data_IF_008390550362
#
_entry.id   IF_008390550362
#
_cell.length_a   1.000
_cell.length_b   1.000
_cell.length_c   1.000
_cell.angle_alpha   90.00
_cell.angle_beta   90.00
_cell.angle_gamma   90.00
#
_symmetry.space_group_name_H-M   'P 1'
#
loop_
_entity.id
_entity.type
_entity.pdbx_description
1 polymer ?
#
# COMPACT_ATOMS: atom_id res chain seq x y z
N UNK A 1 49.41 36.76 -27.48
CA UNK A 1 49.21 36.74 -26.39
C UNK A 1 47.56 35.89 -26.07
N UNK A 2 47.25 35.67 -25.93
CA UNK A 2 47.37 34.81 -24.02
C UNK A 2 46.49 35.81 -23.41
N UNK A 3 45.23 35.41 -22.67
CA UNK A 3 44.43 34.30 -22.13
C UNK A 3 43.42 34.21 -21.92
N UNK A 4 42.33 33.25 -21.96
CA UNK A 4 41.13 32.94 -21.19
C UNK A 4 41.29 33.12 -19.83
N UNK A 5 40.37 33.47 -18.92
CA UNK A 5 39.56 33.14 -17.30
C UNK A 5 38.03 33.39 -17.89
N UNK A 6 37.55 32.32 -17.73
CA UNK A 6 36.70 31.22 -16.61
C UNK A 6 36.37 32.09 -15.37
N UNK A 7 35.11 32.24 -14.97
CA UNK A 7 34.11 31.39 -13.79
C UNK A 7 33.23 31.27 -14.07
N UNK A 8 31.98 30.03 -13.89
CA UNK A 8 30.71 29.82 -12.82
C UNK A 8 29.88 31.04 -12.43
N UNK A 9 28.63 30.23 -11.96
CA UNK A 9 28.07 29.13 -11.87
C UNK A 9 26.33 29.42 -11.42
N UNK A 10 25.93 28.15 -11.94
CA UNK A 10 24.61 27.39 -11.49
C UNK A 10 23.76 27.79 -10.56
N UNK A 11 22.54 28.76 -10.50
CA UNK A 11 21.78 29.03 -9.98
C UNK A 11 20.76 27.07 -9.30
N UNK A 12 20.80 26.48 -8.51
CA UNK A 12 20.46 25.35 -8.30
C UNK A 12 18.85 25.77 -8.20
N UNK A 13 18.48 24.18 -8.58
CA UNK A 13 17.91 23.09 -7.86
C UNK A 13 16.88 23.29 -6.72
N UNK A 14 16.07 22.07 -7.25
CA UNK A 14 15.01 21.49 -5.92
C UNK A 14 13.58 22.31 -5.26
N UNK A 15 13.01 21.95 -5.87
CA UNK A 15 11.94 21.15 -5.02
C UNK A 15 10.72 20.60 -5.84
N UNK A 16 11.35 19.16 -5.35
CA UNK A 16 10.54 17.87 -5.63
C UNK A 16 9.22 18.31 -4.55
N UNK A 17 8.13 18.45 -5.09
CA UNK A 17 6.97 18.35 -4.55
C UNK A 17 6.37 16.24 -4.84
N UNK A 18 6.28 15.66 -4.24
CA UNK A 18 5.94 14.45 -3.95
C UNK A 18 4.75 14.80 -4.35
N UNK A 19 4.01 14.78 -5.23
CA UNK A 19 2.90 14.81 -5.62
C UNK A 19 2.14 13.44 -5.22
N UNK A 20 1.16 13.75 -3.95
CA UNK A 20 0.28 13.24 -3.36
C UNK A 20 -0.40 12.47 -4.38
N UNK A 21 -0.14 10.94 -4.69
CA UNK A 21 -1.44 9.76 -5.29
C UNK A 21 -2.29 10.04 -5.15
N UNK A 22 -3.16 10.41 -5.85
CA UNK A 22 -4.88 9.77 -5.65
C UNK A 22 -5.28 8.77 -5.86
N UNK A 23 -5.46 7.58 -4.81
CA UNK A 23 -6.18 6.74 -5.00
C UNK A 23 -7.27 7.03 -5.67
N UNK A 24 -7.75 6.78 -7.13
CA UNK A 24 -8.47 6.09 -7.19
C UNK A 24 -8.22 4.84 -8.72
N UNK A 25 -8.58 3.59 -7.96
CA UNK A 25 -8.92 2.69 -8.46
C UNK A 25 -9.73 1.38 -7.21
N UNK A 26 -10.62 1.43 -7.48
CA UNK A 26 -11.50 0.85 -6.23
C UNK A 26 -11.23 -0.63 -6.65
N UNK A 27 -10.51 -1.36 -6.53
CA UNK A 27 -10.48 -2.80 -6.91
C UNK A 27 -10.71 -3.58 -5.75
N UNK A 28 -11.91 -4.11 -5.49
CA UNK A 28 -11.87 -4.72 -4.16
C UNK A 28 -12.14 -6.05 -3.66
N UNK A 29 -10.49 -6.59 -3.51
CA UNK A 29 -10.84 -8.25 -3.30
C UNK A 29 -11.21 -8.69 -2.15
N UNK A 30 -12.57 -9.24 -1.95
CA UNK A 30 -12.50 -10.61 -1.17
C UNK A 30 -11.47 -11.58 -1.24
N UNK A 31 -12.01 -12.74 -0.48
CA UNK A 31 -10.47 -14.02 -0.27
C UNK A 31 -10.54 -14.59 -2.13
N UNK A 32 -11.53 -14.59 -2.60
CA UNK A 32 -11.82 -15.24 -4.30
C UNK A 32 -11.38 -14.66 -5.26
N UNK A 33 -10.43 -13.34 -5.12
CA UNK A 33 -9.84 -13.03 -6.47
C UNK A 33 -8.77 -13.52 -6.91
N UNK A 34 -7.99 -14.99 -7.32
CA UNK A 34 -7.08 -15.34 -7.40
C UNK A 34 -6.88 -14.87 -9.04
N UNK A 35 -7.68 -14.17 -9.97
CA UNK A 35 -7.41 -13.93 -11.34
C UNK A 35 -6.97 -12.29 -11.13
N UNK A 36 -7.08 -11.86 -10.27
CA UNK A 36 -6.84 -10.07 -10.21
C UNK A 36 -5.84 -10.25 -8.83
N UNK A 37 -5.30 -11.02 -8.40
CA UNK A 37 -4.22 -11.33 -7.46
C UNK A 37 -2.81 -11.77 -9.12
N UNK A 38 -3.37 -12.55 -10.09
CA UNK A 38 -2.37 -12.97 -10.87
C UNK A 38 -2.15 -11.95 -11.87
N UNK A 39 -3.15 -11.17 -12.51
CA UNK A 39 -3.20 -9.91 -12.86
C UNK A 39 -2.12 -8.53 -11.97
N UNK A 40 -1.45 -8.54 -10.98
CA UNK A 40 -0.78 -7.82 -10.03
C UNK A 40 0.58 -7.64 -10.71
N UNK A 41 0.41 -6.13 -10.57
CA UNK A 41 2.53 -6.09 -11.46
C UNK A 41 3.35 -6.01 -10.28
N UNK A 42 2.93 -5.60 -9.03
CA UNK A 42 3.87 -6.21 -7.80
C UNK A 42 2.93 -6.47 -7.12
N UNK A 43 3.72 -7.17 -5.97
CA UNK A 43 3.63 -7.67 -4.84
C UNK A 43 4.63 -7.72 -4.50
N UNK A 44 4.02 -7.10 -2.47
CA UNK A 44 5.20 -7.10 -1.83
C UNK A 44 4.86 -7.53 -0.15
N UNK A 45 5.84 -8.13 0.17
CA UNK A 45 5.32 -9.00 1.81
C UNK A 45 6.03 -8.09 2.61
N UNK A 46 5.06 -7.71 4.09
CA UNK A 46 6.01 -6.20 5.06
C UNK A 46 5.79 -6.83 5.89
N UNK A 47 6.39 -6.31 7.27
CA UNK A 47 5.71 -6.35 8.55
C UNK A 47 4.60 -4.88 8.79
N UNK A 48 3.15 -5.11 9.56
CA UNK A 48 2.58 -4.45 9.83
C UNK A 48 3.24 -3.45 11.31
N UNK A 49 3.21 -2.33 11.16
CA UNK A 49 4.16 -1.15 12.14
C UNK A 49 2.77 -0.84 13.00
N UNK A 50 1.77 -0.52 11.99
CA UNK A 50 0.35 0.09 12.69
C UNK A 50 -0.43 0.36 11.30
N UNK A 51 -1.64 0.60 12.79
CA UNK A 51 -3.00 0.38 11.65
C UNK A 51 -3.73 1.34 12.21
N UNK A 52 -4.10 2.44 11.16
CA UNK A 52 -4.80 3.85 11.14
C UNK A 52 -6.12 3.83 10.80
N UNK A 53 -7.00 3.07 11.48
CA UNK A 53 -8.66 2.96 11.20
C UNK A 53 -8.97 4.56 10.71
N UNK A 54 -9.58 4.93 9.83
CA UNK A 54 -10.01 6.19 9.19
C UNK A 54 -11.47 6.23 9.51
N UNK A 55 -12.36 6.41 10.30
CA UNK A 55 -14.19 6.55 10.02
C UNK A 55 -14.53 5.83 11.44
N UNK A 56 -15.26 6.50 11.67
CA UNK A 56 -16.02 5.67 13.47
C UNK A 56 -17.49 5.05 13.12
N UNK A 57 -17.40 4.40 11.41
CA UNK A 57 -19.03 4.06 11.24
C UNK A 57 -18.05 2.04 10.90
N UNK A 58 -19.08 1.27 11.19
CA UNK A 58 -18.81 -0.10 10.67
C UNK A 58 -18.08 -1.00 9.39
N UNK A 59 -17.96 -0.09 9.37
CA UNK A 59 -17.24 -0.18 7.68
C UNK A 59 -16.55 1.05 7.47
N UNK A 60 -15.41 1.36 7.38
CA UNK A 60 -14.09 2.06 6.90
C UNK A 60 -12.71 1.79 6.23
N UNK A 61 -12.32 2.75 5.89
CA UNK A 61 -10.99 2.44 5.36
C UNK A 61 -9.58 2.58 6.67
N UNK A 62 -8.99 1.76 6.37
CA UNK A 62 -7.89 1.73 7.10
C UNK A 62 -6.47 1.89 6.51
N UNK A 63 -5.41 2.66 7.17
CA UNK A 63 -4.02 2.98 6.62
C UNK A 63 -2.97 2.43 7.50
N UNK A 64 -2.81 1.21 6.70
CA UNK A 64 -1.88 0.61 7.11
C UNK A 64 -0.82 0.87 6.93
N UNK A 65 0.76 1.20 8.30
CA UNK A 65 2.12 1.10 7.56
C UNK A 65 2.73 0.38 8.01
N UNK A 66 3.52 0.19 7.02
CA UNK A 66 4.34 -1.08 7.32
C UNK A 66 5.76 -0.70 6.72
N UNK A 67 6.93 -2.28 6.80
CA UNK A 67 8.26 -1.80 6.43
C UNK A 67 8.59 -3.27 5.40
N UNK A 68 8.66 -2.94 3.95
CA UNK A 68 8.81 -3.96 3.27
C UNK A 68 10.14 -5.46 3.46
N UNK A 69 9.38 -6.32 3.78
CA UNK A 69 10.58 -7.54 3.97
C UNK A 69 11.53 -7.62 2.47
N UNK A 70 10.27 -8.36 1.60
CA UNK A 70 10.90 -8.51 0.31
C UNK A 70 10.04 -8.07 -0.91
N UNK A 71 9.73 -7.97 -1.94
CA UNK A 71 8.93 -7.93 -3.06
C UNK A 71 8.89 -9.21 -3.69
N UNK A 72 7.95 -10.00 -3.84
CA UNK A 72 7.66 -11.02 -4.58
C UNK A 72 7.61 -10.92 -5.93
N UNK A 73 7.06 -9.77 -6.56
CA UNK A 73 7.00 -9.48 -7.67
C UNK A 73 7.07 -7.63 -8.00
N UNK A 74 7.80 -7.54 -8.99
CA UNK A 74 7.83 -6.14 -9.64
C UNK A 74 9.13 -5.41 -8.97
N UNK A 75 9.26 -4.31 -8.91
CA UNK A 75 10.70 -3.25 -8.31
C UNK A 75 10.36 -2.23 -7.77
N UNK A 76 8.72 -1.53 -7.17
CA UNK A 76 8.81 -0.65 -6.78
C UNK A 76 8.85 -1.19 -5.36
N UNK A 77 9.10 -1.83 -4.58
CA UNK A 77 9.57 -1.88 -3.16
C UNK A 77 10.68 -3.04 -2.81
N UNK A 78 11.95 -2.26 -1.93
CA UNK A 78 12.65 -2.92 -1.62
C UNK A 78 12.96 -3.40 -0.08
N UNK A 79 13.97 -4.12 -0.03
CA UNK A 79 14.03 -4.79 1.33
C UNK A 79 14.27 -3.18 2.54
N UNK A 80 13.29 -2.81 3.65
CA UNK A 80 13.55 -2.45 4.89
C UNK A 80 12.33 -1.02 4.56
N UNK A 81 12.10 -0.56 2.79
CA UNK A 81 11.66 0.18 2.55
C UNK A 81 10.49 0.44 3.23
N UNK A 82 10.08 1.39 3.36
CA UNK A 82 8.35 1.79 4.08
C UNK A 82 7.04 1.87 3.03
N UNK A 83 6.12 0.82 3.61
CA UNK A 83 5.32 0.64 3.07
C UNK A 83 3.92 1.38 3.78
N UNK A 84 2.96 2.34 2.74
CA UNK A 84 1.62 2.86 3.25
C UNK A 84 0.39 2.41 2.28
N UNK A 85 0.08 1.60 2.86
CA UNK A 85 -1.64 1.53 1.91
C UNK A 85 -2.43 1.69 2.75
N UNK A 86 -3.57 1.75 2.00
CA UNK A 86 -4.83 1.69 2.01
C UNK A 86 -6.05 0.75 2.07
N UNK A 87 -6.30 0.04 3.24
CA UNK A 87 -6.96 -1.03 2.83
C UNK A 87 -8.41 -0.52 3.18
N UNK A 88 -9.13 -1.08 2.83
CA UNK A 88 -11.18 -1.21 3.24
C UNK A 88 -10.69 -2.73 4.25
N UNK A 89 -11.72 -1.74 5.80
CA UNK A 89 -11.68 -2.68 6.50
C UNK A 89 -12.94 -2.05 7.25
N UNK A 90 -13.49 -3.25 8.28
CA UNK A 90 -14.70 -3.21 8.48
C UNK A 90 -14.26 -3.79 10.19
N UNK A 91 -15.69 -4.04 10.86
CA UNK A 91 -14.97 -4.71 12.31
C UNK A 91 -15.92 -5.43 11.91
N UNK A 92 -15.59 -6.26 13.16
CA UNK A 92 -16.07 -8.33 13.04
C UNK A 92 -17.82 -7.77 13.20
N UNK A 93 -18.31 -8.84 12.21
CA UNK A 93 -19.91 -8.61 12.29
C UNK A 93 -20.76 -7.35 12.08
N UNK A 94 -19.78 -6.28 10.97
CA UNK A 94 -20.29 -5.52 10.29
C UNK A 94 -20.74 -6.59 9.05
N UNK A 95 -22.21 -6.27 9.26
CA UNK A 95 -23.32 -7.42 8.22
C UNK A 95 -23.01 -7.01 6.53
N UNK A 96 -22.32 -8.43 6.32
CA UNK A 96 -22.79 -8.24 4.72
C UNK A 96 -23.72 -8.90 4.24
N UNK A 97 -24.87 -8.50 3.81
CA UNK A 97 -25.94 -9.47 3.26
C UNK A 97 -25.63 -9.07 2.18
N UNK A 98 -24.79 -8.97 1.39
CA UNK A 98 -23.58 -8.81 -0.19
C UNK A 98 -22.86 -10.36 0.16
N UNK A 99 -22.84 -10.94 -0.57
CA UNK A 99 -22.31 -12.36 -0.80
C UNK A 99 -20.75 -11.59 -1.07
N UNK A 100 -19.95 -12.44 -0.10
CA UNK A 100 -18.70 -12.09 0.14
C UNK A 100 -18.06 -10.77 0.18
N UNK A 101 -18.09 -10.32 1.48
CA UNK A 101 -17.08 -9.08 2.51
C UNK A 101 -15.80 -8.62 1.41
N UNK A 102 -16.48 -7.63 1.18
CA UNK A 102 -15.08 -6.95 0.44
C UNK A 102 -14.03 -6.18 0.72
N UNK A 103 -14.26 -6.59 2.21
CA UNK A 103 -13.14 -5.65 3.43
C UNK A 103 -12.93 -7.07 4.50
N UNK A 104 -11.28 -6.42 5.01
CA UNK A 104 -10.62 -7.31 5.60
C UNK A 104 -11.08 -6.55 7.22
N UNK A 105 -11.12 -7.89 8.13
CA UNK A 105 -11.57 -7.60 9.40
C UNK A 105 -10.30 -6.42 10.03
N UNK A 106 -11.14 -5.16 10.62
CA UNK A 106 -10.40 -4.32 11.32
C UNK A 106 -9.51 -5.13 12.40
N UNK A 107 -9.37 -5.72 13.39
CA UNK A 107 -8.87 -6.40 14.57
C UNK A 107 -8.18 -7.53 14.32
N UNK A 108 -8.32 -7.81 13.38
CA UNK A 108 -7.58 -8.90 12.20
C UNK A 108 -6.35 -8.05 11.56
N UNK A 109 -6.54 -7.20 11.29
CA UNK A 109 -5.80 -5.86 10.90
C UNK A 109 -4.54 -5.41 11.75
N UNK A 110 -5.29 -5.31 12.92
CA UNK A 110 -4.43 -4.57 14.13
C UNK A 110 -3.63 -5.70 14.71
N UNK A 111 -4.19 -7.27 14.68
CA UNK A 111 -3.62 -8.56 15.25
C UNK A 111 -2.19 -8.72 14.16
N UNK A 112 -2.25 -8.57 13.16
CA UNK A 112 -1.41 -9.25 12.45
C UNK A 112 0.17 -8.62 12.01
N UNK A 113 1.09 -9.20 12.94
CA UNK A 113 2.42 -9.26 12.42
C UNK A 113 2.66 -8.87 11.28
N UNK A 114 2.60 -9.33 10.28
CA UNK A 114 3.05 -9.26 8.44
C UNK A 114 1.41 -9.43 7.44
N UNK A 115 1.55 -8.17 6.25
CA UNK A 115 1.23 -8.39 5.22
C UNK A 115 1.41 -8.45 3.91
N UNK A 116 0.43 -9.06 3.06
CA UNK A 116 1.39 -8.64 1.64
C UNK A 116 -0.04 -8.69 0.95
N UNK A 117 0.53 -7.51 -0.04
CA UNK A 117 -0.10 -6.51 -0.81
C UNK A 117 0.22 -6.96 -1.87
N UNK A 118 -1.19 -6.70 -3.37
CA UNK A 118 -1.24 -7.23 -4.30
C UNK A 118 -1.45 -5.61 -5.41
N UNK A 119 -0.70 -5.20 -5.91
CA UNK A 119 -0.86 -3.99 -6.32
C UNK A 119 -0.58 -4.13 -8.02
N UNK A 120 -1.45 -3.09 -8.19
CA UNK A 120 -1.37 -2.89 -10.43
C UNK A 120 0.01 -1.87 -10.01
N UNK A 121 0.16 -1.44 -11.62
CA UNK A 121 1.10 -0.73 -11.87
C UNK A 121 1.57 0.70 -11.74
N UNK A 122 0.10 1.11 -11.02
CA UNK A 122 0.01 2.56 -11.03
C UNK A 122 0.26 2.76 -9.04
N UNK A 123 0.34 1.49 -8.03
CA UNK A 123 0.82 1.04 -7.31
C UNK A 123 -1.33 1.45 -6.26
N UNK A 124 -1.84 0.84 -6.82
CA UNK A 124 -3.09 1.25 -6.16
C UNK A 124 -3.42 -0.53 -5.59
N UNK A 125 -4.29 -0.78 -4.99
CA UNK A 125 -4.23 -2.22 -4.22
C UNK A 125 -5.11 -2.91 -4.91
N UNK A 126 -5.18 -4.13 -5.17
CA UNK A 126 -5.61 -4.92 -5.71
C UNK A 126 -6.31 -6.16 -4.69
N UNK A 127 -5.55 -6.90 -4.05
CA UNK A 127 -5.48 -7.22 -2.78
C UNK A 127 -4.72 -7.20 -1.78
N UNK A 128 -5.28 -8.03 -0.57
CA UNK A 128 -4.71 -7.44 0.54
C UNK A 128 -4.84 -8.76 1.51
N UNK A 129 -3.74 -9.85 2.15
CA UNK A 129 -3.77 -10.89 2.52
C UNK A 129 -2.58 -10.46 3.84
N UNK A 130 -3.68 -11.16 4.87
CA UNK A 130 -3.02 -11.18 6.72
C UNK A 130 -2.26 -12.36 6.47
N UNK A 131 -1.19 -12.32 7.25
CA UNK A 131 -0.97 -13.26 7.61
C UNK A 131 -0.40 -13.40 9.84
N UNK A 132 -0.33 -14.57 10.06
CA UNK A 132 0.10 -14.49 11.08
C UNK A 132 -0.72 -13.72 12.49
N UNK A 133 -2.27 -14.31 12.31
CA UNK A 133 -3.32 -13.68 13.19
C UNK A 133 -2.82 -14.68 14.77
N UNK A 134 -2.34 -13.71 15.50
CA UNK A 134 -2.20 -14.43 16.74
C UNK A 134 -3.42 -14.04 17.98
#
# INVERSE_FOLDING_TARGET
MVRSLIALAALSLAMTAPAASQARNLGFAGQDDSLARAAASEVVVFDVLKVYPAGGANVATCKVVGRAIRAERGTRYRARQSVRLVVPCAEKGAGSSDSSPRWVDRDALVRSAHGRAFLAKDGALIAYELYDLH
#
